data_IF_886038470785
#
_entry.id   IF_886038470785
#
_cell.length_a   1.000
_cell.length_b   1.000
_cell.length_c   1.000
_cell.angle_alpha   90.00
_cell.angle_beta   90.00
_cell.angle_gamma   90.00
#
_symmetry.space_group_name_H-M   'P 1'
#
loop_
_entity.id
_entity.type
_entity.pdbx_description
1 polymer ?
#
# COMPACT_ATOMS: atom_id res chain seq x y z
N UNK A 1 1.22 15.75 23.30
CA UNK A 1 1.86 14.96 21.91
C UNK A 1 2.21 14.17 21.34
N UNK A 2 1.44 12.74 22.00
CA UNK A 2 1.22 11.38 21.21
C UNK A 2 0.74 11.26 20.48
N UNK A 3 -0.63 11.75 20.20
CA UNK A 3 -1.13 11.42 19.15
C UNK A 3 -0.35 11.57 17.74
N UNK A 4 -0.30 13.03 17.50
CA UNK A 4 0.33 13.71 16.16
C UNK A 4 1.33 12.88 15.80
N UNK A 5 2.45 12.08 16.59
CA UNK A 5 3.13 11.11 16.50
C UNK A 5 3.15 9.96 15.83
N UNK A 6 1.90 9.28 16.86
CA UNK A 6 1.08 7.89 15.98
C UNK A 6 0.59 8.34 14.70
N UNK A 7 0.32 9.24 14.25
CA UNK A 7 -0.68 9.82 13.21
C UNK A 7 0.36 9.04 12.01
N UNK A 8 0.86 10.40 12.07
CA UNK A 8 2.12 10.19 11.32
C UNK A 8 3.06 8.88 10.72
N UNK A 9 3.58 7.99 11.82
CA UNK A 9 3.57 6.44 12.11
C UNK A 9 2.73 5.75 11.05
N UNK A 10 1.79 5.76 11.39
CA UNK A 10 0.44 5.45 10.55
C UNK A 10 0.38 5.66 9.25
N UNK A 11 0.28 6.98 8.98
CA UNK A 11 0.44 7.36 7.28
C UNK A 11 2.24 6.91 6.75
N UNK A 12 3.05 6.97 7.64
CA UNK A 12 4.24 6.33 7.39
C UNK A 12 4.21 4.95 6.53
N UNK A 13 3.73 3.96 7.37
CA UNK A 13 3.67 3.00 7.06
C UNK A 13 2.53 2.30 6.14
N UNK A 14 1.56 3.15 6.21
CA UNK A 14 0.72 2.94 5.02
C UNK A 14 1.54 3.18 3.39
N UNK A 15 2.29 3.84 2.98
CA UNK A 15 2.90 4.79 1.88
C UNK A 15 3.80 3.60 1.98
N UNK A 16 4.45 3.30 2.93
CA UNK A 16 5.85 2.69 2.80
C UNK A 16 4.85 0.98 2.51
N UNK A 17 3.86 0.56 2.62
CA UNK A 17 3.34 -0.51 2.25
C UNK A 17 3.43 -0.59 1.15
N UNK A 18 2.46 0.41 0.49
CA UNK A 18 2.13 1.04 -1.08
C UNK A 18 3.01 0.64 -1.75
N UNK A 19 4.01 1.36 -1.18
CA UNK A 19 5.01 1.46 -2.55
C UNK A 19 5.86 0.37 -2.55
N UNK A 20 6.07 -0.94 -1.57
CA UNK A 20 6.18 -2.09 -1.57
C UNK A 20 5.22 -2.70 -2.98
N UNK A 21 4.20 -2.62 -2.61
CA UNK A 21 3.36 -3.59 -3.28
C UNK A 21 3.90 -3.30 -4.81
N UNK A 22 4.12 -2.00 -5.07
CA UNK A 22 4.04 -1.05 -6.49
C UNK A 22 4.97 -1.99 -6.87
N UNK A 23 6.29 -2.08 -6.41
CA UNK A 23 7.60 -2.84 -6.71
C UNK A 23 7.39 -3.71 -7.53
N UNK A 24 7.07 -4.24 -5.68
CA UNK A 24 7.02 -6.27 -5.83
C UNK A 24 6.15 -6.67 -7.28
N UNK A 25 4.68 -5.94 -7.38
CA UNK A 25 3.91 -5.73 -8.61
C UNK A 25 4.61 -6.20 -9.87
N UNK A 26 5.21 -4.77 -9.91
CA UNK A 26 6.33 -4.58 -11.12
C UNK A 26 7.39 -5.45 -11.67
N UNK A 27 8.02 -6.34 -10.54
CA UNK A 27 8.85 -7.04 -10.49
C UNK A 27 8.61 -8.41 -10.80
N UNK A 28 7.07 -8.97 -10.45
CA UNK A 28 6.58 -10.16 -11.10
C UNK A 28 6.21 -10.00 -12.50
N UNK A 29 5.83 -9.00 -12.70
CA UNK A 29 5.22 -8.61 -14.37
C UNK A 29 6.55 -9.07 -14.78
N UNK A 30 7.79 -8.45 -14.62
CA UNK A 30 8.92 -8.64 -15.78
C UNK A 30 10.05 -9.77 -15.28
N UNK A 31 9.24 -11.03 -14.15
CA UNK A 31 9.43 -12.14 -14.22
C UNK A 31 8.32 -13.12 -14.63
N UNK A 32 7.68 -12.86 -15.39
CA UNK A 32 6.52 -13.74 -15.66
C UNK A 32 5.91 -14.29 -15.45
N UNK A 33 5.54 -13.71 -13.61
CA UNK A 33 4.25 -13.78 -13.37
C UNK A 33 2.83 -14.17 -13.57
N UNK A 34 2.55 -15.13 -12.95
CA UNK A 34 1.12 -15.03 -14.07
C UNK A 34 0.05 -14.03 -13.79
N UNK A 35 -0.91 -13.69 -14.40
CA UNK A 35 -2.20 -12.68 -13.98
C UNK A 35 -2.59 -12.77 -12.58
N UNK A 36 -2.94 -14.10 -12.27
CA UNK A 36 -3.50 -13.97 -11.31
C UNK A 36 -2.27 -13.66 -10.08
N UNK A 37 -1.36 -13.93 -9.83
CA UNK A 37 -0.16 -13.62 -9.13
C UNK A 37 -0.03 -11.54 -9.41
N UNK A 38 -0.32 -11.46 -10.20
CA UNK A 38 -0.23 -9.62 -10.42
C UNK A 38 -1.46 -9.09 -9.94
N UNK A 39 -2.57 -9.97 -10.15
CA UNK A 39 -3.54 -9.55 -9.70
C UNK A 39 -4.52 -9.32 -8.26
N UNK A 40 -3.10 -10.80 -7.44
CA UNK A 40 -3.06 -10.21 -6.28
C UNK A 40 -2.67 -9.42 -5.51
N UNK A 41 -1.84 -8.33 -6.49
CA UNK A 41 -0.90 -7.42 -5.90
C UNK A 41 -1.77 -6.34 -6.18
N UNK A 42 -1.98 -6.58 -7.43
CA UNK A 42 -3.24 -5.18 -7.37
C UNK A 42 -4.79 -5.11 -6.61
N UNK A 43 -4.97 -6.20 -6.94
CA UNK A 43 -6.26 -5.98 -5.40
C UNK A 43 -6.04 -5.41 -4.36
N UNK A 44 -4.43 -6.15 -3.27
CA UNK A 44 -4.12 -5.20 -1.84
C UNK A 44 -3.53 -4.33 -2.14
N UNK A 45 -2.88 -3.45 -3.30
CA UNK A 45 -2.74 -1.96 -3.56
C UNK A 45 -4.36 -1.24 -3.34
N UNK A 46 -5.04 -2.01 -4.15
CA UNK A 46 -6.39 -0.63 -3.92
C UNK A 46 -6.82 -0.90 -2.35
N UNK A 47 -7.03 -1.91 -1.83
CA UNK A 47 -7.24 -1.99 -0.05
C UNK A 47 -6.10 -1.27 0.64
N UNK A 48 -4.81 -0.75 0.55
CA UNK A 48 -4.32 -0.37 1.05
C UNK A 48 -4.36 1.33 0.64
N UNK A 49 -4.69 1.58 -0.54
CA UNK A 49 -5.14 3.17 -1.07
C UNK A 49 -6.35 3.30 -0.62
N UNK A 50 -7.58 2.70 -0.54
CA UNK A 50 -8.73 3.02 0.51
C UNK A 50 -8.44 3.30 1.75
N UNK A 51 -7.78 2.13 2.83
CA UNK A 51 -7.43 2.79 3.99
C UNK A 51 -6.59 4.03 3.89
N UNK A 52 -5.60 3.98 2.67
CA UNK A 52 -5.11 5.53 2.98
C UNK A 52 -5.69 6.87 2.91
N UNK A 53 -6.84 6.76 2.27
CA UNK A 53 -7.88 7.64 1.85
C UNK A 53 -8.60 8.10 2.67
N UNK A 54 -9.45 6.97 3.63
CA UNK A 54 -9.78 7.09 5.20
C UNK A 54 -8.55 7.88 5.94
N UNK A 55 -7.63 7.78 5.86
CA UNK A 55 -6.97 7.53 7.10
C UNK A 55 -6.73 9.27 7.34
N UNK A 56 -6.45 9.81 5.15
CA UNK A 56 -6.05 11.24 5.45
C UNK A 56 -7.57 11.82 4.96
N UNK A 57 -8.41 11.17 5.76
CA UNK A 57 -10.21 12.08 5.84
C UNK A 57 -10.24 12.12 7.65
N UNK A 58 -9.77 11.26 8.42
CA UNK A 58 -9.98 11.37 9.41
C UNK A 58 -9.05 12.31 10.09
N UNK A 59 -8.10 12.66 9.57
CA UNK A 59 -6.97 13.66 10.43
C UNK A 59 -7.70 15.25 10.00
#
# INVERSE_FOLDING_TARGET
>A
MTAVTRDFRTLDDLVLHLKGLVIVRELLRRRGASDAEIDAHSVEIERVRVRLAEFVRAD
#
